data_IF_642619783135
#
_entry.id   IF_642619783135
#
_cell.length_a   1.000
_cell.length_b   1.000
_cell.length_c   1.000
_cell.angle_alpha   90.00
_cell.angle_beta   90.00
_cell.angle_gamma   90.00
#
_symmetry.space_group_name_H-M   'P 1'
#
loop_
_entity.id
_entity.type
_entity.pdbx_description
1 polymer ?
#
# COMPACT_ATOMS: atom_id res chain seq x y z
N UNK A 1 3.68 -11.02 -4.70
CA UNK A 1 3.47 -10.09 -5.36
C UNK A 1 2.64 -9.72 -6.78
N UNK A 2 2.92 -10.54 -7.55
CA UNK A 2 2.83 -10.60 -9.16
C UNK A 2 1.48 -10.83 -8.81
N UNK A 3 0.45 -11.59 -7.87
CA UNK A 3 -1.04 -11.63 -7.86
C UNK A 3 -1.78 -10.51 -7.82
N UNK A 4 -0.67 -9.71 -6.76
CA UNK A 4 -1.48 -8.35 -6.28
C UNK A 4 -1.70 -7.24 -6.71
N UNK A 5 -0.42 -7.26 -8.03
CA UNK A 5 -0.48 -6.23 -9.01
C UNK A 5 -0.93 -6.44 -10.05
N UNK A 6 -1.48 -7.68 -10.35
CA UNK A 6 -2.72 -8.29 -11.61
C UNK A 6 -4.11 -8.25 -11.07
N UNK A 7 -4.41 -8.18 -10.07
CA UNK A 7 -5.89 -7.67 -9.24
C UNK A 7 -5.55 -6.34 -9.44
N UNK A 8 -4.45 -5.93 -8.76
CA UNK A 8 -4.92 -4.23 -8.67
C UNK A 8 -4.92 -3.61 -10.31
N UNK A 9 -4.01 -4.40 -11.15
CA UNK A 9 -4.35 -3.71 -12.50
C UNK A 9 -6.11 -3.81 -13.19
N UNK A 10 -6.61 -5.07 -12.52
CA UNK A 10 -8.28 -5.25 -12.69
C UNK A 10 -9.15 -4.45 -12.12
N UNK A 11 -8.71 -3.86 -10.98
CA UNK A 11 -9.87 -2.64 -10.10
C UNK A 11 -9.60 -1.63 -10.86
N UNK A 12 -8.89 -1.00 -11.99
CA UNK A 12 -8.73 -0.27 -12.95
C UNK A 12 -10.14 -0.17 -13.58
N UNK A 13 -10.92 0.13 -13.23
CA UNK A 13 -12.42 0.22 -13.95
C UNK A 13 -12.43 1.28 -15.37
N UNK A 14 -12.40 0.95 -16.44
CA UNK A 14 -12.57 2.42 -17.11
C UNK A 14 -14.01 2.42 -17.11
N UNK A 15 -14.58 3.74 -17.60
CA UNK A 15 -16.15 4.13 -17.43
C UNK A 15 -16.81 3.74 -18.60
N UNK A 16 -18.17 3.20 -18.44
CA UNK A 16 -18.39 2.95 -19.67
C UNK A 16 -19.04 4.44 -20.46
N UNK A 17 -18.25 4.24 -21.43
CA UNK A 17 -18.49 5.67 -22.40
C UNK A 17 -19.67 5.26 -22.73
N UNK A 18 -20.63 5.90 -22.59
CA UNK A 18 -22.02 5.47 -23.21
C UNK A 18 -22.47 6.47 -24.30
N UNK A 19 -21.66 7.20 -24.50
CA UNK A 19 -21.95 8.15 -26.17
C UNK A 19 -21.17 7.91 -26.49
N UNK A 20 -21.37 7.16 -28.38
CA UNK A 20 -20.50 7.13 -29.67
C UNK A 20 -20.22 8.12 -30.34
N UNK A 21 -19.85 9.41 -29.46
CA UNK A 21 -19.36 10.51 -30.29
C UNK A 21 -17.79 10.79 -29.59
N UNK A 22 -16.52 10.53 -30.56
CA UNK A 22 -15.58 10.92 -29.91
C UNK A 22 -14.83 11.89 -29.03
N UNK A 23 -15.63 13.08 -28.63
CA UNK A 23 -15.95 14.00 -27.63
C UNK A 23 -15.64 13.30 -26.07
N UNK A 24 -14.76 12.86 -25.40
CA UNK A 24 -15.02 12.91 -24.47
C UNK A 24 -15.07 14.03 -23.74
N UNK A 25 -16.38 13.79 -23.03
CA UNK A 25 -16.53 15.33 -22.32
C UNK A 25 -15.60 15.05 -21.29
N UNK A 26 -15.24 16.96 -20.49
CA UNK A 26 -14.29 17.07 -19.56
C UNK A 26 -15.09 16.74 -18.14
N UNK A 27 -16.16 16.70 -17.99
CA UNK A 27 -17.39 15.54 -17.05
C UNK A 27 -16.74 14.14 -17.16
N UNK A 28 -16.54 13.23 -18.11
CA UNK A 28 -16.27 11.90 -18.14
C UNK A 28 -14.62 11.43 -17.43
N UNK A 29 -14.14 12.95 -18.51
CA UNK A 29 -12.19 12.46 -17.92
C UNK A 29 -12.09 13.20 -16.56
N UNK A 30 -13.12 13.81 -15.27
CA UNK A 30 -12.40 14.49 -14.14
C UNK A 30 -12.55 13.00 -13.37
N UNK A 31 -13.31 12.79 -13.32
CA UNK A 31 -13.41 11.62 -12.37
C UNK A 31 -12.53 10.16 -12.59
N UNK A 32 -11.76 10.25 -13.60
CA UNK A 32 -10.79 9.27 -13.98
C UNK A 32 -9.40 9.56 -13.45
N UNK A 33 -9.34 11.08 -13.35
CA UNK A 33 -8.18 11.36 -12.71
C UNK A 33 -7.87 10.98 -11.29
N UNK A 34 -8.39 11.19 -10.20
CA UNK A 34 -8.03 10.38 -9.04
C UNK A 34 -8.06 8.95 -8.88
N UNK A 35 -8.99 8.16 -9.89
CA UNK A 35 -8.73 6.80 -9.88
C UNK A 35 -7.43 6.47 -10.58
N UNK A 36 -7.48 6.83 -11.56
CA UNK A 36 -5.99 6.84 -11.75
C UNK A 36 -4.52 6.88 -11.14
N UNK A 37 -4.82 8.40 -10.03
CA UNK A 37 -3.70 8.44 -9.14
C UNK A 37 -3.51 7.32 -8.20
N UNK A 38 -4.96 7.05 -7.28
CA UNK A 38 -4.82 5.81 -6.55
C UNK A 38 -4.39 4.76 -6.91
N UNK A 39 -4.43 3.99 -8.39
CA UNK A 39 -3.86 3.54 -8.66
C UNK A 39 -2.36 3.22 -8.83
N UNK A 40 -1.70 4.51 -9.33
CA UNK A 40 -0.38 4.51 -9.07
C UNK A 40 0.37 4.56 -8.09
N UNK A 41 -0.51 5.27 -7.07
CA UNK A 41 -0.07 5.49 -5.86
C UNK A 41 0.21 3.90 -4.96
N UNK A 42 -0.73 2.79 -5.23
CA UNK A 42 -0.77 1.73 -4.80
C UNK A 42 -0.11 0.53 -5.41
N UNK A 43 0.32 0.61 -7.00
CA UNK A 43 1.25 -0.10 -7.43
C UNK A 43 2.81 0.39 -6.61
N UNK A 44 2.90 1.80 -6.64
CA UNK A 44 4.27 2.01 -6.49
C UNK A 44 4.41 1.70 -4.83
N UNK A 45 3.73 1.29 -4.18
CA UNK A 45 3.47 1.34 -2.79
C UNK A 45 3.39 -0.32 -2.52
N UNK A 46 3.16 -0.83 -3.46
CA UNK A 46 3.36 -2.56 -3.32
C UNK A 46 4.75 -3.20 -4.43
N UNK A 47 5.37 -2.21 -5.09
CA UNK A 47 6.62 -2.42 -5.88
C UNK A 47 7.72 -1.76 -4.86
N UNK A 48 7.52 -1.02 -4.12
CA UNK A 48 8.59 -0.81 -2.84
C UNK A 48 8.56 -1.74 -1.39
N UNK A 49 7.24 -2.26 -1.29
CA UNK A 49 7.40 -3.39 -0.69
C UNK A 49 7.68 -4.67 -0.92
N UNK A 50 7.32 -4.48 -1.99
CA UNK A 50 8.52 -5.88 -2.98
C UNK A 50 9.98 -5.76 -3.01
N UNK A 51 10.18 -4.68 -3.29
CA UNK A 51 11.81 -4.55 -3.27
C UNK A 51 12.07 -4.83 -1.80
N UNK A 52 11.78 -3.86 -0.82
CA UNK A 52 12.18 -4.04 0.48
C UNK A 52 12.30 -5.63 0.68
N UNK A 53 11.27 -6.69 0.64
CA UNK A 53 10.47 -7.86 0.95
C UNK A 53 12.09 -8.73 0.28
N UNK A 54 12.21 -8.01 -0.62
CA UNK A 54 13.04 -8.87 -1.96
C UNK A 54 14.82 -8.73 -0.87
N UNK A 55 15.15 -7.50 -0.65
CA UNK A 55 16.58 -7.14 0.24
C UNK A 55 16.53 -8.17 1.19
N UNK A 56 15.45 -7.90 2.19
CA UNK A 56 15.04 -8.25 3.18
C UNK A 56 15.40 -10.08 3.52
N UNK A 57 14.78 -10.76 2.56
CA UNK A 57 14.76 -12.28 2.23
C UNK A 57 16.26 -13.28 1.60
N UNK A 58 16.47 -11.70 0.62
CA UNK A 58 17.75 -12.50 -0.23
C UNK A 58 18.97 -13.26 0.19
N UNK A 59 19.11 -12.70 1.75
CA UNK A 59 20.28 -13.28 2.64
C UNK A 59 19.98 -14.70 3.06
N UNK A 60 18.51 -15.03 3.70
CA UNK A 60 18.15 -15.77 4.14
C UNK A 60 18.76 -17.50 3.67
N UNK A 61 19.51 -17.85 4.39
CA UNK A 61 20.07 -19.47 4.52
C UNK A 61 19.17 -20.34 4.87
N UNK A 62 18.72 -20.37 6.48
CA UNK A 62 17.85 -20.37 7.12
C UNK A 62 16.54 -20.44 7.42
N UNK A 63 15.51 -20.62 7.90
CA UNK A 63 14.58 -19.90 8.01
C UNK A 63 13.78 -20.25 9.23
N UNK A 64 13.15 -19.54 10.24
CA UNK A 64 12.70 -19.91 11.69
C UNK A 64 10.92 -20.03 11.48
N UNK A 65 10.26 -20.86 11.92
CA UNK A 65 8.98 -20.52 12.08
C UNK A 65 8.41 -19.58 12.06
N UNK A 66 8.57 -18.69 13.30
CA UNK A 66 8.65 -17.31 13.46
C UNK A 66 8.64 -16.42 12.07
N UNK A 67 9.98 -16.20 11.82
CA UNK A 67 10.22 -15.65 10.07
C UNK A 67 9.04 -16.09 8.74
N UNK A 68 8.35 -17.55 9.10
CA UNK A 68 7.41 -17.71 7.98
C UNK A 68 5.86 -17.12 8.16
N UNK A 69 5.43 -17.11 9.76
CA UNK A 69 4.10 -16.95 10.25
C UNK A 69 4.33 -14.94 9.79
N UNK A 70 5.48 -14.68 10.21
CA UNK A 70 5.35 -13.26 10.44
C UNK A 70 5.54 -12.48 8.54
N UNK A 71 5.45 -13.55 7.48
CA UNK A 71 5.74 -13.80 6.31
C UNK A 71 4.23 -13.52 6.00
N UNK A 72 3.71 -14.44 6.17
CA UNK A 72 2.57 -15.02 5.98
C UNK A 72 1.41 -13.80 6.25
N UNK A 73 1.73 -13.08 7.51
CA UNK A 73 1.08 -11.92 7.75
C UNK A 73 1.20 -10.41 7.10
N UNK A 74 2.14 -10.79 6.62
CA UNK A 74 2.94 -9.83 5.57
C UNK A 74 2.10 -9.49 4.28
N UNK A 75 2.23 -10.46 3.76
CA UNK A 75 1.36 -11.12 2.28
C UNK A 75 0.12 -11.08 2.49
N UNK A 76 -0.20 -11.83 3.52
CA UNK A 76 -2.01 -11.41 3.56
C UNK A 76 -1.99 -9.74 3.50
N UNK A 77 -1.43 -8.65 4.02
CA UNK A 77 -1.70 -7.04 3.68
C UNK A 77 -1.60 -6.87 2.58
N UNK A 78 -0.62 -7.39 2.19
CA UNK A 78 0.12 -7.13 0.72
C UNK A 78 -1.11 -7.44 -0.51
N UNK A 79 -1.99 -8.70 -0.47
CA UNK A 79 -3.38 -9.08 -0.88
C UNK A 79 -4.50 -9.09 -1.20
N UNK A 80 -4.25 -7.70 0.33
CA UNK A 80 -4.82 -6.65 0.84
C UNK A 80 -5.08 -5.52 0.06
N UNK A 81 -4.43 -5.01 -0.56
CA UNK A 81 -4.11 -3.68 -1.19
C UNK A 81 -5.17 -3.25 -2.71
N UNK A 82 -4.78 -4.31 -3.34
CA UNK A 82 -6.03 -4.22 -4.37
C UNK A 82 -7.45 -3.61 -4.05
N UNK A 83 -8.11 -4.73 -3.39
CA UNK A 83 -9.31 -4.63 -2.19
C UNK A 83 -9.26 -2.86 -1.48
N UNK A 84 -8.49 -2.70 -0.98
CA UNK A 84 -8.29 -1.24 -0.18
C UNK A 84 -8.82 0.05 -1.59
N UNK A 85 -7.82 -0.58 -2.84
CA UNK A 85 -8.16 0.65 -3.78
C UNK A 85 -8.96 1.24 -4.17
N UNK A 86 -9.52 -0.52 -4.51
CA UNK A 86 -11.36 -0.69 -4.91
C UNK A 86 -12.11 -0.11 -4.13
N UNK A 87 -12.24 0.22 -2.84
CA UNK A 87 -12.97 0.82 -2.04
C UNK A 87 -12.99 2.22 -1.89
N UNK A 88 -12.00 2.76 -2.09
CA UNK A 88 -11.76 4.21 -2.50
C UNK A 88 -12.00 4.59 -3.67
N UNK A 89 -11.58 4.00 -4.31
CA UNK A 89 -12.38 4.86 -6.03
C UNK A 89 -13.26 4.41 -6.35
N UNK A 90 -14.49 3.35 -5.70
CA UNK A 90 -15.56 3.55 -5.91
C UNK A 90 -16.54 4.51 -4.80
N UNK A 91 -16.08 4.76 -3.61
CA UNK A 91 -16.29 5.48 -2.71
C UNK A 91 -15.13 7.49 -2.85
N UNK A 92 -15.27 7.66 -3.42
CA UNK A 92 -14.48 9.13 -3.56
C UNK A 92 -14.40 10.00 -2.48
N UNK A 93 -14.25 10.57 -1.49
CA UNK A 93 -14.81 11.20 -0.19
C UNK A 93 -15.23 10.78 0.82
N UNK A 94 -15.60 9.37 0.70
CA UNK A 94 -16.23 9.17 1.88
C UNK A 94 -14.88 8.79 2.57
N UNK A 95 -14.86 8.54 4.12
CA UNK A 95 -14.03 8.41 5.11
C UNK A 95 -13.96 7.09 4.94
N UNK A 96 -15.18 6.12 4.83
CA UNK A 96 -15.01 4.59 5.31
C UNK A 96 -14.03 4.18 4.23
N UNK A 97 -14.06 5.03 2.99
CA UNK A 97 -12.71 4.33 1.51
C UNK A 97 -11.43 4.41 2.26
N UNK A 98 -11.03 5.68 2.55
CA UNK A 98 -10.41 6.30 3.21
C UNK A 98 -9.42 5.45 4.39
N UNK A 99 -10.23 5.89 5.22
CA UNK A 99 -9.85 4.68 6.50
C UNK A 99 -9.39 3.23 6.54
N UNK A 100 -10.51 2.19 5.61
CA UNK A 100 -10.12 1.33 4.88
C UNK A 100 -8.68 0.98 4.00
N UNK A 101 -8.32 2.33 3.33
CA UNK A 101 -6.93 2.21 2.90
C UNK A 101 -6.23 1.91 3.68
N UNK A 102 -5.89 3.27 4.91
CA UNK A 102 -5.29 3.71 5.83
C UNK A 102 -4.79 2.61 6.78
N UNK A 103 -6.17 1.92 7.14
CA UNK A 103 -6.11 0.68 7.61
C UNK A 103 -5.39 -0.44 7.08
N UNK A 104 -5.08 -0.88 6.17
CA UNK A 104 -5.00 -1.83 5.22
C UNK A 104 -3.34 -1.53 5.62
N UNK A 105 -2.78 -0.25 4.45
CA UNK A 105 -1.38 -0.14 4.64
C UNK A 105 -0.82 0.17 5.87
N UNK A 106 -1.36 0.31 7.02
CA UNK A 106 -0.82 0.80 8.27
C UNK A 106 -0.45 -1.00 8.90
N UNK A 107 -1.55 -1.64 8.57
CA UNK A 107 -1.17 -3.50 8.87
C UNK A 107 -0.19 -3.75 8.07
N UNK A 108 -0.11 -3.53 7.09
CA UNK A 108 0.96 -3.80 6.11
C UNK A 108 2.12 -3.47 6.15
N UNK A 109 2.35 -2.16 6.77
CA UNK A 109 3.79 -1.49 7.49
C UNK A 109 4.25 -2.39 8.85
N UNK A 110 3.12 -2.71 8.96
CA UNK A 110 3.15 -2.99 11.08
C UNK A 110 3.87 -4.35 10.87
N UNK A 111 3.11 -5.56 10.33
CA UNK A 111 3.82 -6.85 9.63
C UNK A 111 5.20 -6.65 8.78
N UNK A 112 5.22 -5.95 8.54
CA UNK A 112 6.44 -6.09 7.43
C UNK A 112 7.90 -5.27 8.44
N UNK A 113 7.30 -4.45 9.30
CA UNK A 113 8.17 -4.27 10.26
C UNK A 113 8.62 -5.34 11.45
N UNK A 114 7.31 -6.45 11.77
CA UNK A 114 7.79 -7.28 12.66
C UNK A 114 8.12 -8.35 11.71
N UNK A 115 8.44 -8.80 10.21
CA UNK A 115 9.09 -9.11 9.83
C UNK A 115 10.13 -9.42 10.06
N UNK A 116 10.68 -7.90 9.70
CA UNK A 116 12.10 -7.18 9.50
C UNK A 116 12.76 -7.58 11.09
N UNK A 117 11.78 -7.61 12.06
CA UNK A 117 12.34 -8.10 13.46
C UNK A 117 12.98 -9.00 13.83
N UNK A 118 12.34 -10.08 13.02
CA UNK A 118 12.30 -11.95 13.33
C UNK A 118 13.28 -12.14 12.55
N UNK A 119 13.99 -11.30 11.20
CA UNK A 119 14.68 -11.94 10.31
C UNK A 119 15.72 -11.05 11.11
N UNK A 120 15.88 -10.48 11.53
CA UNK A 120 17.22 -9.21 12.52
C UNK A 120 17.46 -10.82 13.40
N UNK A 121 16.26 -10.53 14.11
CA UNK A 121 16.87 -11.34 15.71
C UNK A 121 17.62 -13.23 15.18
N UNK A 122 17.12 -13.84 13.70
CA UNK A 122 17.49 -15.15 13.50
C UNK A 122 18.84 -14.84 13.12
N UNK A 123 19.47 -13.56 12.21
CA UNK A 123 20.36 -13.11 11.41
C UNK A 123 21.48 -12.40 12.03
N UNK A 124 21.68 -11.82 12.95
CA UNK A 124 22.27 -10.98 13.66
C UNK A 124 22.85 -9.84 13.02
N UNK A 125 22.71 -9.47 11.53
CA UNK A 125 23.10 -8.09 10.79
C UNK A 125 21.97 -8.10 9.73
N UNK A 126 21.07 -7.10 10.09
CA UNK A 126 20.68 -5.92 8.80
C UNK A 126 21.21 -4.92 8.45
N UNK A 127 21.78 -4.43 7.33
CA UNK A 127 22.10 -3.00 6.94
C UNK A 127 21.75 -1.86 7.19
N UNK A 128 20.72 -2.28 7.39
CA UNK A 128 20.05 -0.48 7.80
C UNK A 128 18.97 -0.63 9.13
N UNK A 129 19.57 0.06 9.42
CA UNK A 129 19.05 0.73 10.90
C UNK A 129 17.17 0.59 10.81
N UNK A 130 17.16 -0.16 12.30
CA UNK A 130 15.91 -0.23 12.64
C UNK A 130 15.04 0.48 12.76
N UNK A 131 15.06 2.11 12.70
CA UNK A 131 15.01 3.19 13.26
C UNK A 131 13.86 3.79 11.73
N UNK A 132 14.81 3.41 10.83
CA UNK A 132 14.23 3.26 9.38
C UNK A 132 13.18 2.71 9.44
N UNK A 133 13.25 1.42 10.00
CA UNK A 133 11.59 0.67 9.86
C UNK A 133 10.39 0.89 10.37
N UNK A 134 10.31 1.89 11.56
CA UNK A 134 9.71 2.38 12.12
C UNK A 134 8.81 3.66 11.45
N UNK A 135 9.24 4.30 10.57
CA UNK A 135 9.20 5.51 9.59
C UNK A 135 7.80 5.25 9.23
N UNK A 136 7.36 4.13 8.30
CA UNK A 136 6.17 3.49 7.51
C UNK A 136 4.94 3.66 8.65
N UNK A 137 5.04 2.52 9.72
CA UNK A 137 4.03 2.30 10.36
C UNK A 137 3.84 3.62 11.43
N UNK A 138 4.35 4.48 11.49
CA UNK A 138 4.49 5.76 12.18
C UNK A 138 3.35 6.81 10.92
N UNK A 139 4.32 6.78 9.95
CA UNK A 139 2.94 7.68 8.98
C UNK A 139 1.91 7.10 8.74
N UNK A 140 1.63 5.64 8.33
CA UNK A 140 0.05 5.30 8.35
C UNK A 140 -0.34 5.17 9.27
N UNK A 141 0.04 5.04 10.79
CA UNK A 141 -0.82 5.79 12.07
C UNK A 141 -1.64 6.65 11.58
N UNK A 142 -0.51 8.04 11.93
CA UNK A 142 -0.62 9.06 11.52
C UNK A 142 -1.96 9.18 10.73
N UNK A 143 -1.87 9.02 9.40
CA UNK A 143 -2.60 9.08 8.56
C UNK A 143 -4.02 8.14 8.74
N UNK A 144 -4.37 6.86 9.76
CA UNK A 144 -5.34 6.65 10.14
C UNK A 144 -6.34 7.51 11.06
N UNK A 145 -5.10 8.27 12.00
CA UNK A 145 -5.89 9.41 12.89
C UNK A 145 -5.97 10.68 12.23
N UNK A 146 -5.79 11.20 11.19
CA UNK A 146 -6.24 12.24 10.84
C UNK A 146 -7.21 12.28 9.31
N UNK A 147 -7.56 10.42 9.19
CA UNK A 147 -8.68 10.57 8.53
C UNK A 147 -10.13 10.76 9.08
N UNK A 148 -10.18 10.71 10.55
CA UNK A 148 -11.22 11.55 10.99
C UNK A 148 -11.18 12.95 11.30
N UNK A 149 -10.17 13.52 11.45
CA UNK A 149 -10.39 15.17 11.48
C UNK A 149 -9.86 16.02 10.12
N UNK A 150 -9.49 15.60 9.18
CA UNK A 150 -9.29 15.97 7.76
C UNK A 150 -8.41 15.03 6.58
N UNK A 151 -9.58 14.78 5.65
CA UNK A 151 -9.21 14.13 4.70
C UNK A 151 -7.74 14.60 3.87
N UNK A 152 -7.79 15.66 3.78
CA UNK A 152 -6.61 16.29 2.58
C UNK A 152 -4.95 15.90 3.08
N UNK A 153 -5.01 15.88 4.83
CA UNK A 153 -3.47 15.56 5.38
C UNK A 153 -3.60 13.70 5.19
N UNK A 154 -4.60 12.73 5.38
CA UNK A 154 -4.25 11.84 5.24
C UNK A 154 -4.20 11.55 3.72
N UNK A 155 -4.32 11.77 2.61
CA UNK A 155 -3.90 11.66 1.04
C UNK A 155 -2.66 11.75 1.27
N UNK A 156 -1.93 13.31 2.42
CA UNK A 156 -0.87 14.00 2.24
C UNK A 156 0.21 12.85 2.70
N UNK A 157 -0.43 12.41 3.76
CA UNK A 157 0.65 10.95 4.53
C UNK A 157 0.31 9.88 3.88
N UNK A 158 -0.32 9.69 3.12
CA UNK A 158 -0.18 7.90 2.29
C UNK A 158 0.53 8.72 1.17
N UNK A 159 1.03 9.75 0.78
CA UNK A 159 1.95 9.67 -0.15
C UNK A 159 3.01 9.58 0.09
N UNK A 160 3.82 10.08 1.48
CA UNK A 160 5.16 10.35 2.40
C UNK A 160 6.46 9.46 2.22
N UNK A 161 5.17 8.10 2.58
CA UNK A 161 6.06 6.39 2.94
C UNK A 161 6.99 5.91 1.34
N UNK A 162 5.73 6.28 0.53
CA UNK A 162 6.14 5.76 -1.01
C UNK A 162 7.20 6.98 -1.52
N UNK A 163 7.26 7.70 -1.29
CA UNK A 163 8.30 9.26 -1.67
C UNK A 163 9.77 8.99 -0.71
N UNK A 164 9.69 8.56 0.61
CA UNK A 164 10.69 8.30 1.46
C UNK A 164 11.45 6.83 0.44
N UNK A 165 10.68 5.82 0.25
CA UNK A 165 11.60 4.55 -0.06
C UNK A 165 11.52 4.39 -0.67
N UNK A 166 11.15 5.57 -2.02
CA UNK A 166 12.24 5.44 -3.48
C UNK A 166 13.53 6.02 -3.43
#
# INVERSE_FOLDING_TARGET
FAIAITLLALELKVPQIVNTSLNLSEKEIVPLIPNIATFILSFITIAIFWVNHHQLTRHIETVSRRVVWSNMFFLLFVTLIPFATSVVTENPGNILGILTYSLILFGNSISFTGLRFFVHKHKGSVDVPFNRSLVGPMVYGLAVISAFFWLPATYALLIIPPLFYF
#
